data_IF_859845101077
#
_entry.id   IF_859845101077
#
_cell.length_a   1.000
_cell.length_b   1.000
_cell.length_c   1.000
_cell.angle_alpha   90.00
_cell.angle_beta   90.00
_cell.angle_gamma   90.00
#
_symmetry.space_group_name_H-M   'P 1'
#
loop_
_entity.id
_entity.type
_entity.pdbx_description
1 polymer ?
#
# COMPACT_ATOMS: atom_id res chain seq x y z
N UNK A 1 0.26 2.20 34.35
CA UNK A 1 1.45 1.11 33.51
C UNK A 1 0.61 0.30 32.72
N UNK A 2 0.22 0.71 32.05
CA UNK A 2 -0.59 -0.91 30.98
C UNK A 2 0.37 -1.23 30.07
N UNK A 3 1.05 -2.60 30.13
CA UNK A 3 1.63 -3.58 29.39
C UNK A 3 0.82 -3.61 28.59
N UNK A 4 1.55 -2.89 27.53
CA UNK A 4 1.29 -3.52 25.62
C UNK A 4 1.76 -4.56 25.39
N UNK A 5 0.86 -5.81 25.22
CA UNK A 5 1.01 -6.81 24.89
C UNK A 5 2.14 -6.68 23.79
N UNK A 6 3.45 -7.91 24.11
CA UNK A 6 4.58 -8.08 23.13
C UNK A 6 3.96 -8.86 21.35
N UNK A 7 2.72 -9.24 21.83
CA UNK A 7 1.67 -9.90 21.09
C UNK A 7 1.92 -9.52 19.67
N UNK A 8 1.62 -8.44 19.70
CA UNK A 8 1.32 -7.80 18.19
C UNK A 8 2.35 -7.27 17.02
N UNK A 9 3.61 -7.06 17.43
CA UNK A 9 4.72 -6.97 16.21
C UNK A 9 4.92 -7.95 16.53
N UNK A 10 4.90 -9.69 17.16
CA UNK A 10 4.91 -10.67 16.85
C UNK A 10 4.14 -11.39 15.41
N UNK A 11 2.28 -11.23 15.60
CA UNK A 11 1.82 -11.10 14.75
C UNK A 11 2.13 -10.42 13.44
N UNK A 12 2.38 -9.27 13.25
CA UNK A 12 2.42 -8.48 12.62
C UNK A 12 3.71 -9.07 11.54
N UNK A 13 4.91 -9.55 12.13
CA UNK A 13 6.12 -9.89 11.37
C UNK A 13 5.74 -11.09 10.56
N UNK A 14 5.14 -12.26 11.61
CA UNK A 14 4.26 -13.34 10.88
C UNK A 14 3.01 -13.37 9.88
N UNK A 15 2.24 -12.32 9.81
CA UNK A 15 1.69 -12.01 8.61
C UNK A 15 2.97 -11.61 7.14
N UNK A 16 3.48 -10.14 7.50
CA UNK A 16 4.28 -9.89 6.58
C UNK A 16 5.33 -11.40 6.54
N UNK A 17 6.26 -11.99 6.74
CA UNK A 17 6.46 -12.87 6.25
C UNK A 17 6.02 -14.03 5.89
N UNK A 18 4.98 -14.39 6.21
CA UNK A 18 4.09 -15.51 5.60
C UNK A 18 3.60 -14.70 4.18
N UNK A 19 3.27 -13.34 3.39
CA UNK A 19 3.02 -12.89 2.61
C UNK A 19 4.17 -13.26 1.88
N UNK A 20 5.24 -12.80 2.18
CA UNK A 20 6.66 -12.80 1.50
C UNK A 20 6.74 -14.33 1.06
N UNK A 21 6.84 -15.37 1.97
CA UNK A 21 6.31 -16.83 1.43
C UNK A 21 5.67 -17.31 0.96
N UNK A 22 4.71 -16.58 0.61
CA UNK A 22 3.22 -16.78 -0.18
C UNK A 22 3.78 -15.92 -1.42
N UNK A 23 3.72 -14.57 -1.84
CA UNK A 23 4.98 -14.48 -2.95
C UNK A 23 6.15 -14.83 -3.52
N UNK A 24 6.72 -15.69 -2.67
CA UNK A 24 7.63 -16.31 -3.11
C UNK A 24 7.65 -17.84 -3.73
N UNK A 25 6.76 -18.12 -2.71
CA UNK A 25 6.49 -19.98 -2.91
C UNK A 25 5.61 -20.22 -4.29
N UNK A 26 4.64 -18.73 -4.01
CA UNK A 26 3.64 -19.12 -5.26
C UNK A 26 4.19 -19.30 -6.69
N UNK A 27 4.18 -20.99 -7.31
CA UNK A 27 4.47 -21.00 -8.63
C UNK A 27 3.63 -20.19 -9.40
N UNK A 28 2.81 -19.45 -9.03
CA UNK A 28 1.42 -18.27 -9.65
C UNK A 28 1.78 -16.89 -9.14
N UNK A 29 2.45 -16.41 -8.35
CA UNK A 29 2.91 -14.66 -8.29
C UNK A 29 3.91 -14.79 -9.53
N UNK A 30 3.45 -14.14 -10.53
CA UNK A 30 3.80 -13.70 -11.93
C UNK A 30 4.46 -12.38 -12.05
N UNK A 31 4.64 -11.57 -10.73
CA UNK A 31 4.79 -10.07 -10.67
C UNK A 31 5.94 -9.89 -11.28
N UNK A 32 7.19 -10.80 -11.55
CA UNK A 32 8.41 -10.86 -11.94
C UNK A 32 9.07 -9.52 -11.71
N UNK A 33 9.52 -9.59 -10.01
CA UNK A 33 9.56 -7.88 -9.45
C UNK A 33 10.36 -8.50 -8.57
N UNK A 34 11.96 -7.66 -7.82
CA UNK A 34 11.93 -7.73 -6.51
C UNK A 34 10.84 -7.20 -5.52
N UNK A 35 11.18 -8.02 -4.69
CA UNK A 35 9.87 -7.29 -3.33
C UNK A 35 10.66 -7.33 -2.23
N UNK A 36 10.40 -5.83 -1.57
CA UNK A 36 11.12 -5.49 -0.28
C UNK A 36 9.83 -4.93 0.55
N UNK A 37 9.61 -5.83 2.00
CA UNK A 37 9.27 -5.15 2.89
C UNK A 37 9.44 -4.33 3.95
N UNK A 38 9.07 -3.48 3.76
CA UNK A 38 9.67 -2.01 5.09
C UNK A 38 9.30 -2.59 6.38
N UNK A 39 9.83 -2.18 7.62
CA UNK A 39 9.76 -2.70 9.09
C UNK A 39 9.68 -1.28 9.47
N UNK A 40 8.62 -0.64 8.73
CA UNK A 40 8.61 0.41 9.39
C UNK A 40 8.45 1.42 11.05
N UNK A 41 8.30 2.35 11.69
CA UNK A 41 8.11 2.46 12.56
C UNK A 41 6.62 2.56 12.79
N UNK A 42 6.79 1.74 14.06
CA UNK A 42 5.21 1.93 14.51
C UNK A 42 4.64 2.85 15.68
N UNK A 43 3.08 2.99 15.06
CA UNK A 43 2.84 4.39 16.10
C UNK A 43 2.01 3.04 17.10
N UNK A 44 2.34 3.58 18.66
CA UNK A 44 1.54 3.05 19.49
C UNK A 44 -0.09 3.21 19.72
N UNK A 45 -0.92 2.26 19.75
CA UNK A 45 -2.48 2.69 19.79
C UNK A 45 -2.48 3.94 20.39
N UNK A 46 -2.14 3.95 21.85
CA UNK A 46 -2.49 5.20 22.79
C UNK A 46 -2.21 6.14 21.95
N UNK A 47 -1.23 6.31 21.27
CA UNK A 47 -0.56 8.05 20.42
C UNK A 47 -1.60 7.91 19.69
N UNK A 48 -2.44 7.09 18.88
CA UNK A 48 -2.70 7.34 17.11
C UNK A 48 -3.41 8.57 17.30
N UNK A 49 -4.33 9.11 17.70
CA UNK A 49 -5.09 10.36 18.33
C UNK A 49 -4.86 11.40 18.86
N UNK A 50 -3.21 11.94 18.26
CA UNK A 50 -2.74 13.42 19.55
C UNK A 50 -1.80 13.06 18.66
N UNK A 51 -1.07 14.37 18.69
CA UNK A 51 0.68 15.13 17.89
C UNK A 51 0.94 14.41 18.02
N UNK A 52 1.34 13.39 19.07
CA UNK A 52 2.45 12.51 18.63
C UNK A 52 2.58 11.38 18.14
N UNK A 53 1.20 10.85 17.43
CA UNK A 53 0.69 10.00 16.97
C UNK A 53 0.36 10.42 15.68
N UNK A 54 0.83 11.74 14.58
CA UNK A 54 0.58 12.84 13.72
C UNK A 54 2.04 12.28 13.98
N UNK A 55 3.29 12.84 14.31
CA UNK A 55 4.81 12.95 14.02
C UNK A 55 5.42 11.25 13.94
N UNK A 56 4.85 10.29 14.53
CA UNK A 56 4.58 9.27 14.30
C UNK A 56 4.49 8.39 12.85
N UNK A 57 3.15 9.04 12.84
CA UNK A 57 2.83 8.64 10.99
C UNK A 57 3.61 9.58 10.36
N UNK A 58 3.56 10.73 10.28
CA UNK A 58 5.18 11.33 9.20
C UNK A 58 6.38 10.88 9.40
N UNK A 59 6.92 9.93 10.81
CA UNK A 59 7.93 9.20 10.44
C UNK A 59 7.75 7.95 9.43
N UNK A 60 6.50 6.99 9.35
CA UNK A 60 6.36 6.27 8.69
C UNK A 60 6.39 7.18 7.10
N UNK A 61 5.89 7.87 6.94
CA UNK A 61 5.57 8.55 5.57
C UNK A 61 7.07 8.48 5.27
N UNK A 62 8.23 9.17 6.10
CA UNK A 62 9.44 9.74 5.83
C UNK A 62 10.44 8.54 5.78
N UNK A 63 9.75 7.01 6.27
CA UNK A 63 11.07 5.94 6.19
C UNK A 63 10.80 5.52 4.58
N UNK A 64 9.29 5.61 4.45
CA UNK A 64 9.07 4.85 3.16
C UNK A 64 9.70 5.36 2.13
N UNK A 65 9.45 7.26 1.95
CA UNK A 65 10.14 7.86 1.02
C UNK A 65 11.75 7.60 0.61
N UNK A 66 12.28 7.52 2.15
CA UNK A 66 13.83 7.36 1.97
C UNK A 66 13.86 6.03 1.58
N UNK A 67 13.64 4.76 1.95
CA UNK A 67 13.37 3.92 1.44
C UNK A 67 13.84 3.66 -0.26
N UNK A 68 11.99 4.35 -0.85
CA UNK A 68 12.23 4.60 -1.86
C UNK A 68 13.45 5.34 -3.19
N UNK A 69 14.08 6.79 -2.22
CA UNK A 69 14.77 7.11 -2.84
C UNK A 69 16.14 6.31 -2.57
N UNK A 70 16.56 5.86 -1.67
CA UNK A 70 17.49 4.71 -1.33
C UNK A 70 17.28 3.62 -2.17
N UNK A 71 16.42 2.62 -3.02
CA UNK A 71 16.65 2.00 -4.45
C UNK A 71 16.58 2.42 -5.41
N UNK A 72 16.40 3.80 -5.99
CA UNK A 72 16.15 4.34 -6.87
C UNK A 72 18.02 4.95 -7.07
N UNK A 73 18.83 5.52 -5.86
CA UNK A 73 20.01 5.45 -5.67
C UNK A 73 20.82 3.84 -6.26
N UNK A 74 20.60 3.10 -5.70
CA UNK A 74 21.22 1.79 -5.67
C UNK A 74 20.37 0.82 -6.39
N UNK A 75 20.04 1.11 -7.20
CA UNK A 75 19.21 0.09 -8.23
C UNK A 75 20.30 -0.94 -8.80
N UNK A 76 21.65 -0.59 -9.82
CA UNK A 76 22.34 -1.15 -10.15
C UNK A 76 22.28 -2.41 -9.42
N UNK A 77 22.88 -2.07 -7.60
CA UNK A 77 23.35 -2.82 -6.59
C UNK A 77 22.24 -4.21 -6.72
N UNK A 78 21.13 -3.88 -6.92
CA UNK A 78 19.93 -4.64 -6.54
C UNK A 78 19.66 -5.23 -7.95
N UNK A 79 19.95 -4.54 -9.03
CA UNK A 79 19.46 -5.15 -10.24
C UNK A 79 18.12 -4.79 -10.40
N UNK A 80 17.57 -3.99 -10.25
CA UNK A 80 16.27 -3.53 -10.18
C UNK A 80 16.31 -2.56 -11.43
N UNK A 81 15.04 -1.41 -11.92
CA UNK A 81 15.15 -0.69 -12.57
C UNK A 81 14.05 0.61 -11.49
N UNK A 82 15.32 1.67 -11.42
CA UNK A 82 14.90 2.47 -10.46
C UNK A 82 13.48 3.34 -11.03
N UNK A 83 13.30 3.17 -12.40
CA UNK A 83 11.84 4.21 -12.73
C UNK A 83 10.78 3.16 -12.31
N UNK A 84 10.52 1.60 -12.41
CA UNK A 84 9.78 0.84 -12.17
C UNK A 84 9.34 0.53 -11.24
N UNK A 85 9.47 1.29 -9.94
CA UNK A 85 9.03 1.22 -8.31
C UNK A 85 7.36 0.93 -8.13
N UNK A 86 6.54 0.00 -7.54
CA UNK A 86 5.66 0.20 -7.00
C UNK A 86 5.24 0.01 -5.95
N UNK A 87 4.95 0.97 -4.82
CA UNK A 87 4.20 0.69 -3.13
C UNK A 87 2.99 0.09 -3.23
N UNK A 88 2.92 -0.53 -2.24
CA UNK A 88 1.68 -1.69 -2.19
C UNK A 88 1.77 -1.59 -0.40
N UNK A 89 0.76 -0.82 -0.29
CA UNK A 89 0.02 -0.47 1.12
C UNK A 89 -1.13 -1.39 1.52
N UNK A 90 -1.40 -1.92 2.65
CA UNK A 90 -2.84 -2.83 3.10
C UNK A 90 -3.01 -1.72 4.51
N UNK A 91 -4.27 -1.25 4.44
CA UNK A 91 -5.33 -0.85 6.14
C UNK A 91 -4.50 0.46 6.27
N UNK A 92 -4.07 0.70 7.05
CA UNK A 92 -3.35 1.70 7.72
C UNK A 92 -1.88 2.33 6.76
N UNK A 93 -1.52 0.55 6.45
CA UNK A 93 -0.21 1.14 4.80
C UNK A 93 -0.44 1.50 4.01
N UNK A 94 -2.60 1.38 3.34
CA UNK A 94 -2.59 2.33 2.17
C UNK A 94 -2.55 3.85 2.40
N UNK A 95 -2.28 4.26 3.57
CA UNK A 95 -2.10 5.40 4.04
C UNK A 95 -0.86 6.34 3.93
N UNK A 96 0.04 5.28 4.49
CA UNK A 96 1.82 5.37 4.45
C UNK A 96 1.73 5.41 2.55
N UNK A 97 1.69 4.65 1.70
CA UNK A 97 1.60 4.80 0.51
C UNK A 97 1.11 6.00 0.22
N UNK A 98 -0.24 6.12 0.14
CA UNK A 98 -0.49 7.24 -0.63
C UNK A 98 0.22 8.88 -0.25
N UNK A 99 0.51 9.00 0.98
CA UNK A 99 1.08 10.18 1.38
C UNK A 99 2.62 10.44 1.25
N UNK A 100 3.13 8.91 1.01
CA UNK A 100 4.85 8.86 0.15
C UNK A 100 4.81 8.94 -0.53
N UNK A 101 3.96 9.08 -1.45
CA UNK A 101 3.63 8.97 -2.61
C UNK A 101 3.30 10.65 -3.53
N UNK A 102 2.69 10.99 -2.00
CA UNK A 102 2.47 12.90 -2.91
C UNK A 102 3.99 13.59 -2.11
N UNK A 103 4.69 12.87 -1.39
CA UNK A 103 5.30 13.87 -0.74
C UNK A 103 6.65 13.40 -1.53
N UNK A 104 6.88 12.34 -2.53
CA UNK A 104 7.73 12.09 -3.18
C UNK A 104 7.70 12.78 -4.53
N UNK A 105 6.38 13.41 -5.11
CA UNK A 105 6.08 14.13 -6.09
C UNK A 105 5.97 15.80 -5.37
N UNK A 106 6.04 16.49 -4.24
CA UNK A 106 6.59 17.45 -3.52
C UNK A 106 7.97 17.60 -4.06
N UNK A 107 8.80 16.83 -3.87
CA UNK A 107 10.44 16.32 -4.09
C UNK A 107 11.01 15.94 -6.00
N UNK A 108 9.84 16.14 -6.36
CA UNK A 108 10.42 15.95 -8.10
C UNK A 108 10.50 14.45 -8.12
N UNK A 109 9.88 13.61 -7.44
CA UNK A 109 10.69 11.97 -7.74
C UNK A 109 8.95 11.52 -7.66
N UNK A 110 8.65 10.39 -8.65
CA UNK A 110 7.82 9.56 -9.18
C UNK A 110 8.33 7.89 -8.85
N UNK A 111 7.20 7.30 -8.45
CA UNK A 111 7.22 5.85 -8.85
C UNK A 111 5.94 5.38 -9.88
N UNK A 112 6.38 4.23 -10.34
CA UNK A 112 5.44 3.43 -11.34
C UNK A 112 4.29 3.50 -11.01
N UNK A 113 3.90 2.82 -10.03
CA UNK A 113 2.09 2.82 -9.55
C UNK A 113 2.56 2.89 -7.45
N UNK A 114 1.61 2.94 -7.49
CA UNK A 114 0.77 2.73 -6.19
C UNK A 114 -0.56 1.31 -6.27
N UNK A 115 -0.47 0.27 -4.94
CA UNK A 115 -1.19 -0.22 -5.13
C UNK A 115 -1.82 0.00 -3.24
N UNK A 116 -3.10 0.03 -3.31
CA UNK A 116 -3.73 0.44 -2.00
C UNK A 116 -4.88 -0.30 -1.95
N UNK A 117 -4.63 -1.87 -1.11
CA UNK A 117 -5.15 -2.40 -0.47
C UNK A 117 -6.45 -2.00 1.09
N UNK A 118 -7.66 -1.90 0.53
CA UNK A 118 -8.50 -2.17 1.47
C UNK A 118 -7.92 -0.73 2.96
N UNK A 119 -7.38 0.29 2.35
CA UNK A 119 -6.55 1.52 2.85
C UNK A 119 -7.10 2.48 3.80
N UNK A 120 -6.76 3.32 4.87
CA UNK A 120 -6.87 3.67 5.13
C UNK A 120 -6.86 5.37 4.53
N UNK A 121 -7.68 5.94 4.06
CA UNK A 121 -7.11 7.09 3.49
C UNK A 121 -6.84 8.30 4.09
N UNK A 122 -7.36 8.13 5.47
CA UNK A 122 -7.36 9.52 6.09
C UNK A 122 -6.98 11.33 5.44
N UNK A 123 -6.47 11.85 5.27
CA UNK A 123 -5.84 13.24 4.48
C UNK A 123 -5.79 12.96 3.23
N UNK A 124 -5.35 11.80 2.94
CA UNK A 124 -4.64 11.77 1.77
C UNK A 124 -5.33 12.81 0.25
N UNK A 125 -6.83 12.97 0.47
CA UNK A 125 -7.19 13.54 -0.63
C UNK A 125 -6.80 15.13 -0.32
N UNK A 126 -6.99 15.66 0.52
CA UNK A 126 -6.49 16.93 0.64
C UNK A 126 -5.09 17.21 0.83
N UNK A 127 -4.13 16.34 1.00
CA UNK A 127 -3.02 16.63 0.65
C UNK A 127 -2.83 16.15 -1.19
N UNK A 128 -3.44 15.08 -1.47
CA UNK A 128 -3.33 15.53 -3.00
C UNK A 128 -3.90 17.20 -4.06
N UNK A 129 -5.17 17.79 -2.82
CA UNK A 129 -5.35 19.23 -3.36
C UNK A 129 -4.17 20.24 -3.02
N UNK A 130 -3.98 19.82 -2.43
CA UNK A 130 -2.71 20.65 -1.62
C UNK A 130 -1.28 21.07 -2.31
N UNK A 131 -1.16 19.82 -3.13
CA UNK A 131 -0.18 19.71 -4.17
C UNK A 131 -0.18 20.82 -5.37
N UNK A 132 1.42 21.35 -5.38
CA UNK A 132 1.76 22.42 -6.97
C UNK A 132 0.89 21.89 -7.69
N UNK A 133 0.23 22.44 -8.84
CA UNK A 133 0.23 21.70 -10.15
C UNK A 133 0.70 20.60 -10.57
N UNK A 134 1.95 21.14 -11.23
CA UNK A 134 3.42 20.35 -11.95
C UNK A 134 3.81 19.45 -11.35
N UNK A 135 3.58 19.67 -9.40
CA UNK A 135 3.54 17.94 -8.68
C UNK A 135 2.38 17.09 -9.21
N UNK A 136 1.25 17.23 -9.67
CA UNK A 136 0.46 16.53 -9.94
C UNK A 136 0.79 15.57 -11.14
N UNK A 137 2.03 14.76 -11.06
CA UNK A 137 2.15 13.64 -11.79
C UNK A 137 1.69 12.55 -11.67
N UNK A 138 1.41 11.90 -12.64
CA UNK A 138 0.41 10.67 -12.66
C UNK A 138 1.51 9.38 -12.34
N UNK A 139 0.53 9.23 -11.00
CA UNK A 139 1.22 8.14 -10.11
C UNK A 139 0.41 6.63 -10.91
N UNK A 140 0.10 5.83 -11.51
CA UNK A 140 -1.04 4.25 -12.23
C UNK A 140 -1.38 4.06 -10.38
N UNK A 141 -2.36 4.45 -9.96
CA UNK A 141 -3.13 3.46 -8.73
C UNK A 141 -4.10 2.28 -9.21
N UNK A 142 -3.56 1.62 -8.18
CA UNK A 142 -4.70 0.54 -8.02
C UNK A 142 -5.02 0.41 -6.57
N UNK A 143 -6.49 0.65 -6.45
CA UNK A 143 -7.27 0.12 -5.08
C UNK A 143 -7.48 -1.23 -5.09
N UNK A 144 -7.50 -1.88 -4.25
CA UNK A 144 -7.88 -3.25 -3.71
C UNK A 144 -9.28 -3.28 -2.67
N UNK A 145 -10.28 -2.94 -2.57
CA UNK A 145 -10.93 -3.29 -1.25
C UNK A 145 -12.49 -3.90 -1.39
N UNK A 146 -13.17 -3.98 -0.25
CA UNK A 146 -14.16 -4.15 0.45
C UNK A 146 -15.21 -2.88 0.48
N UNK A 147 -16.34 -2.66 0.49
CA UNK A 147 -16.82 -1.89 1.19
C UNK A 147 -17.99 -1.96 2.20
N UNK A 148 -18.88 -2.70 1.45
CA UNK A 148 -20.29 -3.47 1.96
C UNK A 148 -20.16 -3.71 4.00
N UNK A 149 -18.86 -4.15 3.85
CA UNK A 149 -18.58 -4.87 5.23
C UNK A 149 -17.39 -4.10 5.67
N UNK A 150 -16.96 -2.84 5.30
CA UNK A 150 -15.62 -2.46 5.81
C UNK A 150 -15.63 -0.38 6.45
N UNK A 151 -15.83 -0.46 7.35
CA UNK A 151 -15.61 0.68 7.48
C UNK A 151 -14.51 1.53 7.33
N UNK A 152 -13.31 0.96 7.81
CA UNK A 152 -12.13 1.53 7.47
C UNK A 152 -11.79 2.26 5.73
N UNK A 153 -12.35 1.13 4.50
CA UNK A 153 -12.06 1.85 3.39
C UNK A 153 -12.69 2.56 2.77
N UNK A 154 -13.95 3.25 3.67
CA UNK A 154 -14.81 4.35 2.96
C UNK A 154 -14.16 5.56 2.53
N UNK A 155 -12.92 6.01 2.85
CA UNK A 155 -12.23 6.78 2.19
C UNK A 155 -11.87 6.81 0.46
N UNK A 156 -11.81 5.26 0.12
CA UNK A 156 -11.32 5.07 -0.99
C UNK A 156 -12.15 5.58 -2.06
N UNK A 157 -13.15 5.25 -2.17
CA UNK A 157 -13.82 6.05 -3.40
C UNK A 157 -13.97 7.37 -3.32
N UNK A 158 -13.71 8.05 -2.56
CA UNK A 158 -13.82 9.37 -2.68
C UNK A 158 -12.29 10.10 -3.30
N UNK A 159 -10.99 9.61 -2.78
CA UNK A 159 -9.89 9.30 -3.18
C UNK A 159 -9.62 9.06 -4.62
N UNK A 160 -10.16 7.78 -5.22
CA UNK A 160 -10.52 7.25 -6.47
C UNK A 160 -10.54 7.84 -7.36
N UNK A 161 -12.35 8.76 -7.30
CA UNK A 161 -12.82 9.73 -8.12
C UNK A 161 -12.06 11.23 -8.54
N UNK A 162 -11.57 11.52 -7.13
CA UNK A 162 -10.24 12.69 -7.15
C UNK A 162 -9.73 12.76 -8.12
N UNK A 163 -8.88 10.91 -7.85
CA UNK A 163 -7.56 10.87 -8.99
C UNK A 163 -7.95 11.04 -10.38
N UNK A 164 -8.86 10.12 -10.48
CA UNK A 164 -9.99 9.78 -11.74
C UNK A 164 -10.10 11.19 -12.66
N UNK A 165 -11.26 12.29 -11.72
CA UNK A 165 -11.07 13.93 -12.54
C UNK A 165 -9.82 14.05 -12.95
N UNK A 166 -8.68 13.68 -12.14
CA UNK A 166 -7.31 14.25 -12.46
C UNK A 166 -6.77 13.87 -13.54
N UNK A 167 -6.96 12.87 -13.99
CA UNK A 167 -6.54 12.46 -15.04
C UNK A 167 -5.71 11.08 -14.82
N UNK A 168 -5.65 11.02 -13.65
CA UNK A 168 -4.77 9.83 -13.19
C UNK A 168 -5.13 8.18 -13.31
N UNK A 169 -4.07 7.34 -14.14
CA UNK A 169 -4.50 5.66 -14.63
C UNK A 169 -4.99 5.44 -13.21
N UNK A 170 -5.95 5.16 -13.19
CA UNK A 170 -6.96 4.25 -11.69
C UNK A 170 -7.25 2.92 -11.72
N UNK A 171 -7.29 2.26 -11.27
CA UNK A 171 -7.96 0.80 -11.35
C UNK A 171 -8.53 0.53 -10.16
N UNK A 172 -9.68 -0.43 -10.09
CA UNK A 172 -10.20 -0.76 -8.79
C UNK A 172 -10.68 -2.31 -8.81
N UNK A 173 -10.44 -2.99 -7.92
CA UNK A 173 -11.49 -4.56 -7.42
C UNK A 173 -11.78 -4.61 -6.29
N UNK A 174 -13.22 -4.11 -6.31
CA UNK A 174 -14.10 -4.70 -4.97
C UNK A 174 -14.30 -5.50 -5.60
N UNK A 175 -15.03 -6.28 -3.80
CA UNK A 175 -14.56 -7.43 -3.18
C UNK A 175 -15.98 -7.32 -2.56
N UNK A 176 -16.93 -7.16 -2.77
CA UNK A 176 -18.15 -6.99 -1.91
C UNK A 176 -18.31 -7.67 -0.19
N UNK A 177 -18.00 -9.41 -0.70
CA UNK A 177 -17.89 -10.43 0.14
C UNK A 177 -16.73 -10.78 1.05
N UNK A 178 -15.64 -10.20 0.68
CA UNK A 178 -14.23 -10.07 1.52
C UNK A 178 -14.41 -9.31 2.80
N UNK A 179 -13.78 -9.46 3.71
CA UNK A 179 -13.22 -8.92 5.31
C UNK A 179 -12.37 -8.30 5.43
N UNK A 180 -12.65 -7.10 5.98
CA UNK A 180 -11.14 -6.33 6.04
C UNK A 180 -10.12 -7.22 6.35
N UNK A 181 -8.62 -6.48 5.82
CA UNK A 181 -7.44 -7.57 5.91
C UNK A 181 -7.86 -8.93 5.07
N UNK A 182 -8.44 -9.46 4.71
CA UNK A 182 -8.52 -10.69 3.68
C UNK A 182 -7.25 -11.13 3.26
N UNK A 183 -6.76 -10.14 2.37
CA UNK A 183 -5.07 -10.31 2.23
C UNK A 183 -4.17 -10.73 2.95
N UNK A 184 -4.11 -10.44 4.39
CA UNK A 184 -3.51 -10.22 5.43
C UNK A 184 -3.79 -11.52 6.60
N UNK A 185 -5.06 -11.31 6.36
CA UNK A 185 -5.36 -12.60 8.14
C UNK A 185 -5.70 -13.94 7.22
N UNK A 186 -6.06 -14.24 5.96
CA UNK A 186 -6.68 -15.35 5.62
C UNK A 186 -5.65 -15.76 4.27
N UNK A 187 -4.79 -17.33 4.93
CA UNK A 187 -4.26 -18.07 3.81
C UNK A 187 -3.87 -18.88 5.25
N UNK A 188 -4.02 -20.38 4.62
CA UNK A 188 -4.94 -21.34 3.98
C UNK A 188 -5.52 -22.19 5.09
N UNK A 189 -6.07 -21.91 6.67
CA UNK A 189 -6.17 -22.56 7.60
C UNK A 189 -8.01 -22.76 7.89
N UNK A 190 -9.06 -22.21 7.10
CA UNK A 190 -10.28 -23.22 7.23
C UNK A 190 -11.56 -22.14 6.53
N UNK A 191 -10.92 -20.72 5.88
CA UNK A 191 -12.52 -20.02 4.90
C UNK A 191 -11.95 -20.21 3.90
N UNK A 192 -12.19 -21.10 2.91
CA UNK A 192 -12.39 -21.32 1.83
C UNK A 192 -12.42 -20.34 0.99
N UNK A 193 -13.86 -19.63 1.38
CA UNK A 193 -14.31 -18.27 0.09
C UNK A 193 -13.14 -17.41 0.15
N UNK A 194 -12.54 -16.85 1.91
CA UNK A 194 -11.85 -15.68 2.01
C UNK A 194 -10.38 -15.79 1.36
N UNK A 195 -10.04 -17.15 1.20
CA UNK A 195 -8.94 -17.36 0.48
C UNK A 195 -8.66 -17.30 -0.89
N UNK A 196 -9.94 -17.97 -1.52
CA UNK A 196 -10.40 -17.17 -3.20
C UNK A 196 -10.29 -15.90 -3.43
N UNK A 197 -10.46 -15.00 -2.60
CA UNK A 197 -10.14 -13.67 -2.70
C UNK A 197 -8.87 -13.34 -2.47
N UNK A 198 -7.96 -13.71 -1.87
CA UNK A 198 -6.87 -13.48 -1.99
C UNK A 198 -5.86 -13.63 -3.26
N UNK A 199 -6.42 -14.96 -3.75
CA UNK A 199 -5.82 -15.42 -4.65
C UNK A 199 -6.10 -14.48 -6.02
N UNK A 200 -7.37 -13.88 -6.08
CA UNK A 200 -8.04 -12.95 -7.12
C UNK A 200 -7.44 -11.62 -7.06
N UNK A 201 -7.31 -11.30 -5.78
CA UNK A 201 -6.56 -9.89 -5.57
C UNK A 201 -5.16 -10.10 -6.04
N UNK A 202 -4.39 -10.70 -5.71
CA UNK A 202 -2.93 -11.02 -5.93
C UNK A 202 -2.98 -11.08 -7.51
N UNK A 203 -3.47 -12.20 -8.33
CA UNK A 203 -3.34 -12.23 -9.82
C UNK A 203 -4.11 -10.89 -10.50
N UNK A 204 -4.98 -9.95 -9.40
CA UNK A 204 -5.28 -8.97 -10.15
C UNK A 204 -4.15 -7.90 -10.37
N UNK A 205 -3.50 -7.77 -9.47
CA UNK A 205 -2.53 -6.96 -8.79
C UNK A 205 -1.76 -7.26 -9.78
N UNK A 206 -1.15 -8.58 -10.09
CA UNK A 206 -0.17 -8.90 -11.04
C UNK A 206 -0.47 -8.72 -12.42
N UNK A 207 -1.82 -8.49 -12.83
CA UNK A 207 -1.90 -8.56 -13.82
C UNK A 207 -2.10 -6.81 -14.42
N UNK A 208 -2.77 -5.97 -13.29
CA UNK A 208 -2.35 -4.77 -13.73
C UNK A 208 -0.95 -4.17 -13.61
N UNK A 209 -0.34 -4.74 -12.93
CA UNK A 209 1.49 -4.63 -12.90
C UNK A 209 1.80 -4.37 -14.85
N UNK A 210 1.14 -5.77 -14.91
CA UNK A 210 1.83 -6.13 -16.13
C UNK A 210 1.45 -5.28 -17.44
N UNK A 211 0.28 -4.35 -17.09
CA UNK A 211 -0.48 -3.80 -17.96
C UNK A 211 0.04 -2.24 -17.66
N UNK A 212 0.56 -1.89 -16.49
CA UNK A 212 0.98 -0.75 -16.68
C UNK A 212 1.94 -0.24 -18.03
N UNK A 213 2.06 1.08 -18.33
CA UNK A 213 2.64 1.94 -19.27
C UNK A 213 4.24 1.18 -19.60
N UNK A 214 5.05 0.77 -20.20
CA UNK A 214 6.25 0.08 -20.88
C UNK A 214 7.03 2.06 -21.41
N UNK A 215 7.54 2.36 -20.58
CA UNK A 215 8.13 3.44 -20.92
C UNK A 215 9.20 2.82 -22.05
#
# INVERSE_FOLDING_TARGET
>A
MSKIAPDYQCAWRRICQRQCDRLGRSKQTHWRAAVYNLDYTLVPALKLFGKDGEKLVQVQVDELTDTVLYFKQHANQYNIDPDKIILLGYSSGGYVVAASTLKLATQGQSVWGQVIAYGFIKDALERYNALPPQSQKLTNTLFVFTENKDPISKGIRPYYALLAQKGVNVSALEMDKARHAFMEEFAPDGDSEQSAYVATAEAYIGNWIKQLPRN
#
